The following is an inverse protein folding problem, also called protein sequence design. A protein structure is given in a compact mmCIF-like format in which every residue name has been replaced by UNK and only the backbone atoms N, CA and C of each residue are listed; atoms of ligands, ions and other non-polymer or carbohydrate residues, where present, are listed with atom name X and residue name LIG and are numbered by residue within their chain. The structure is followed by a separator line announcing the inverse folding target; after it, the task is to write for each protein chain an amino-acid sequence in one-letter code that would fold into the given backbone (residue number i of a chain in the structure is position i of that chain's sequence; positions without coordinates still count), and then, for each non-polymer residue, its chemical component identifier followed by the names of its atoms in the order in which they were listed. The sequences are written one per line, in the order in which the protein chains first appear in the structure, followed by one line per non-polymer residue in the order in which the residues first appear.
data_IF_987021381886
#
_entry.id   IF_987021381886
#
_cell.length_a   1.000
_cell.length_b   1.000
_cell.length_c   1.000
_cell.angle_alpha   90.00
_cell.angle_beta   90.00
_cell.angle_gamma   90.00
#
_symmetry.space_group_name_H-M   'P 1'
#
loop_
_entity.id
_entity.type
_entity.pdbx_description
1 polymer ?
#
# COMPACT_ATOMS: atom_id res chain seq x y z
N UNK A 1 -24.12 -7.36 42.92
CA UNK A 1 -25.21 -6.96 41.50
C UNK A 1 -24.09 -6.13 40.77
N UNK A 2 -23.85 -6.90 39.28
CA UNK A 2 -22.69 -6.91 39.06
C UNK A 2 -22.36 -7.04 37.46
N UNK A 3 -24.15 -6.65 36.64
CA UNK A 3 -24.13 -6.88 35.64
C UNK A 3 -24.55 -5.76 34.52
N UNK A 4 -23.71 -4.70 34.55
CA UNK A 4 -24.10 -3.99 33.61
C UNK A 4 -21.94 -3.74 33.15
N UNK A 5 -21.58 -3.89 32.49
CA UNK A 5 -20.07 -3.65 31.71
C UNK A 5 -20.19 -4.39 30.77
N UNK A 6 -20.98 -4.87 29.71
CA UNK A 6 -21.37 -5.07 28.35
C UNK A 6 -21.68 -4.52 27.53
N UNK A 7 -21.75 -3.63 27.30
CA UNK A 7 -22.76 -3.02 26.52
C UNK A 7 -21.99 -1.36 25.88
N UNK A 8 -20.95 -1.91 25.42
CA UNK A 8 -20.28 -0.87 24.92
C UNK A 8 -18.68 -1.56 23.84
N UNK A 9 -18.87 -2.48 23.77
CA UNK A 9 -18.19 -3.07 22.11
C UNK A 9 -19.35 -2.95 21.53
N UNK A 10 -19.41 -1.44 20.89
CA UNK A 10 -20.31 -1.28 19.92
C UNK A 10 -19.37 -1.65 18.43
N UNK A 11 -20.27 -2.77 18.29
CA UNK A 11 -20.45 -2.75 16.71
C UNK A 11 -19.49 -1.54 15.70
N UNK A 12 -18.47 -1.70 15.53
CA UNK A 12 -17.51 -1.50 14.58
C UNK A 12 -17.46 -2.41 13.87
N UNK A 13 -19.00 -2.90 13.03
CA UNK A 13 -19.08 -3.99 11.83
C UNK A 13 -18.47 -3.38 10.46
N UNK A 14 -17.23 -2.64 11.12
CA UNK A 14 -16.10 -2.07 9.75
C UNK A 14 -16.01 -3.29 8.98
N UNK A 15 -16.23 -2.94 7.56
CA UNK A 15 -16.01 -3.73 6.51
C UNK A 15 -14.55 -4.33 6.27
N UNK A 16 -14.19 -5.24 6.28
CA UNK A 16 -12.65 -5.78 6.64
C UNK A 16 -12.13 -5.12 5.73
N UNK A 17 -10.66 -4.41 6.33
CA UNK A 17 -10.16 -3.24 5.65
C UNK A 17 -8.75 -4.15 4.89
N UNK A 18 -9.13 -3.70 3.43
CA UNK A 18 -7.58 -4.43 2.60
C UNK A 18 -6.08 -4.04 2.94
N UNK A 19 -5.37 -4.16 2.93
CA UNK A 19 -3.81 -3.90 2.44
C UNK A 19 -3.06 -4.10 1.27
N UNK A 20 -2.95 -3.23 0.80
CA UNK A 20 -2.56 -2.82 -0.61
C UNK A 20 -1.21 -2.58 -0.76
N UNK A 21 -0.21 -3.07 -1.93
CA UNK A 21 1.14 -2.68 -2.00
C UNK A 21 1.16 -1.74 -3.56
N UNK A 22 1.63 -0.34 -3.26
CA UNK A 22 2.25 -0.18 -4.31
C UNK A 22 3.34 -0.11 -4.63
N UNK A 23 3.63 -0.53 -5.78
CA UNK A 23 4.95 -0.86 -6.27
C UNK A 23 5.14 -0.05 -8.01
N UNK A 24 5.74 0.83 -8.32
CA UNK A 24 6.39 1.15 -9.19
C UNK A 24 7.76 2.31 -9.03
N UNK A 25 8.53 2.20 -9.99
CA UNK A 25 9.64 3.05 -10.20
C UNK A 25 9.80 4.18 -9.53
N UNK A 26 10.64 4.67 -9.02
CA UNK A 26 10.66 5.87 -7.96
C UNK A 26 10.13 6.90 -8.78
N UNK A 27 10.32 7.23 -9.54
CA UNK A 27 9.75 8.92 -10.06
C UNK A 27 8.28 8.65 -10.27
N UNK A 28 7.64 7.46 -10.94
CA UNK A 28 6.11 7.38 -11.26
C UNK A 28 5.41 7.38 -9.59
N UNK A 29 6.03 6.61 -8.88
CA UNK A 29 5.97 6.21 -7.35
C UNK A 29 5.62 7.90 -6.85
N UNK A 30 6.60 8.55 -6.73
CA UNK A 30 6.57 9.99 -6.14
C UNK A 30 5.70 10.87 -6.65
N UNK A 31 5.76 10.79 -8.22
CA UNK A 31 4.81 11.55 -8.96
C UNK A 31 2.79 11.22 -7.99
N UNK A 32 3.03 9.60 -8.35
CA UNK A 32 1.15 9.36 -7.80
C UNK A 32 1.09 9.69 -6.32
N UNK A 33 2.49 9.49 -5.58
CA UNK A 33 1.97 10.21 -4.05
C UNK A 33 1.79 11.76 -4.22
N UNK A 34 2.38 12.32 -5.21
CA UNK A 34 2.46 14.01 -4.82
C UNK A 34 0.63 14.33 -5.25
N UNK A 35 0.14 13.70 -6.55
CA UNK A 35 -1.30 13.98 -7.18
C UNK A 35 -2.00 13.07 -6.04
N UNK A 36 -1.75 12.03 -5.39
CA UNK A 36 -2.63 11.39 -4.44
C UNK A 36 -3.76 10.61 -5.35
N UNK A 37 -2.81 9.87 -6.37
CA UNK A 37 -3.61 9.28 -7.05
C UNK A 37 -3.01 8.23 -8.00
N UNK A 38 -3.37 6.56 -7.94
CA UNK A 38 -2.95 5.66 -8.24
C UNK A 38 -4.00 4.69 -9.61
N UNK A 39 -3.06 4.72 -10.72
CA UNK A 39 -3.63 4.31 -12.08
C UNK A 39 -3.06 3.03 -12.65
N UNK A 40 -3.85 2.21 -12.81
CA UNK A 40 -3.66 0.94 -13.95
C UNK A 40 -3.99 1.11 -15.22
N UNK A 41 -3.58 0.21 -16.23
CA UNK A 41 -4.07 -0.25 -17.62
C UNK A 41 -4.92 -1.19 -17.15
N UNK A 42 -6.15 -1.28 -17.08
CA UNK A 42 -7.05 -2.58 -17.10
C UNK A 42 -6.77 -3.69 -16.28
N UNK A 43 -6.69 -3.42 -15.12
CA UNK A 43 -6.33 -4.85 -13.99
C UNK A 43 -7.44 -5.07 -13.05
N UNK A 44 -7.93 -6.16 -13.35
CA UNK A 44 -8.99 -6.27 -12.46
C UNK A 44 -8.85 -6.08 -10.66
N UNK A 45 -7.91 -6.58 -10.47
CA UNK A 45 -7.06 -6.54 -9.15
C UNK A 45 -7.55 -5.26 -8.64
N UNK A 46 -7.44 -4.14 -9.09
CA UNK A 46 -7.46 -2.81 -8.59
C UNK A 46 -9.40 -2.58 -7.87
N UNK A 47 -10.19 -3.27 -8.78
CA UNK A 47 -11.76 -3.23 -8.70
C UNK A 47 -11.92 -3.47 -7.02
N UNK A 48 -11.28 -3.87 -6.32
CA UNK A 48 -11.54 -4.46 -4.88
C UNK A 48 -11.03 -3.43 -4.15
N UNK A 49 -10.66 -2.51 -4.41
CA UNK A 49 -9.78 -1.21 -3.50
C UNK A 49 -11.23 -0.46 -3.15
N UNK A 50 -11.48 0.00 -1.95
CA UNK A 50 -12.39 0.58 -0.80
C UNK A 50 -11.54 1.72 0.22
N UNK A 51 -12.61 2.74 0.14
CA UNK A 51 -12.09 3.92 0.59
C UNK A 51 -11.96 3.65 1.88
N UNK A 52 -10.70 4.07 2.68
CA UNK A 52 -10.32 3.76 4.00
C UNK A 52 -9.19 2.29 4.09
N UNK A 53 -8.91 1.07 2.71
CA UNK A 53 -7.88 0.62 2.70
C UNK A 53 -6.43 0.91 2.93
N UNK A 54 -6.01 0.16 3.73
CA UNK A 54 -4.52 0.86 3.57
C UNK A 54 -3.64 0.30 2.64
N UNK A 55 -2.49 1.37 2.16
CA UNK A 55 -1.78 1.40 1.14
C UNK A 55 -0.17 1.71 1.26
N UNK A 56 0.51 0.79 1.31
CA UNK A 56 2.32 1.19 1.33
C UNK A 56 3.14 1.04 0.09
N UNK A 57 3.82 2.10 -0.13
CA UNK A 57 4.29 2.57 -1.54
C UNK A 57 5.45 1.60 -1.53
N UNK A 58 5.71 1.20 -2.54
CA UNK A 58 6.96 0.79 -2.71
C UNK A 58 7.82 0.68 -3.68
N UNK A 59 9.11 1.58 -3.98
CA UNK A 59 9.79 1.90 -5.17
C UNK A 59 10.62 0.48 -5.89
N UNK A 60 10.49 0.50 -6.91
CA UNK A 60 10.76 -0.60 -7.94
C UNK A 60 12.35 -0.32 -8.72
N UNK A 61 12.49 -1.32 -9.39
CA UNK A 61 13.71 -0.77 -10.19
C UNK A 61 14.94 -0.09 -10.11
N UNK A 62 15.52 -1.46 -8.86
CA UNK A 62 16.87 -0.90 -8.19
C UNK A 62 17.42 0.15 -7.18
N UNK A 63 16.17 1.03 -6.55
CA UNK A 63 16.02 0.99 -4.96
C UNK A 63 15.12 0.35 -3.99
N UNK A 64 14.09 -0.64 -4.41
CA UNK A 64 14.01 -1.37 -3.70
C UNK A 64 13.25 -0.97 -1.97
N UNK A 65 12.94 -0.03 -1.84
CA UNK A 65 12.12 0.63 -0.57
C UNK A 65 10.94 0.60 -0.36
N UNK A 66 10.48 0.55 0.61
CA UNK A 66 9.30 1.00 1.43
C UNK A 66 8.69 2.91 1.53
N UNK A 67 8.55 3.45 0.80
CA UNK A 67 8.90 4.69 0.71
C UNK A 67 7.34 5.79 1.37
N UNK A 68 6.62 5.02 1.79
CA UNK A 68 5.17 6.07 2.33
C UNK A 68 4.48 5.02 2.76
N UNK A 69 3.58 5.42 3.42
CA UNK A 69 2.40 4.65 3.85
C UNK A 69 1.06 5.29 3.84
N UNK A 70 -0.32 4.91 3.62
CA UNK A 70 -1.24 5.78 4.01
C UNK A 70 -2.57 5.10 3.93
N UNK A 71 -4.09 5.36 3.24
CA UNK A 71 -5.03 5.35 3.23
C UNK A 71 -5.54 5.65 1.84
N UNK A 72 -5.96 4.87 0.99
CA UNK A 72 -7.62 4.91 -0.16
C UNK A 72 -8.34 6.36 0.61
N UNK A 73 -8.30 6.99 -0.43
CA UNK A 73 -9.63 8.11 0.12
C UNK A 73 -10.94 8.35 -0.67
N UNK A 74 -10.15 7.06 -2.04
CA UNK A 74 -11.79 7.12 -2.95
C UNK A 74 -11.92 5.35 -2.89
N UNK A 75 -13.01 5.09 -2.98
CA UNK A 75 -13.11 3.62 -4.37
C UNK A 75 -12.58 3.86 -5.59
N UNK A 76 -12.62 2.74 -6.16
CA UNK A 76 -12.27 2.38 -7.13
C UNK A 76 -13.17 3.52 -8.55
N UNK A 77 -12.40 3.65 -9.12
CA UNK A 77 -13.11 4.84 -10.59
C UNK A 77 -12.36 4.20 -11.82
N UNK A 78 -12.84 5.01 -12.95
CA UNK A 78 -12.77 5.30 -13.84
C UNK A 78 -12.44 6.46 -14.58
N UNK A 79 -11.36 6.82 -14.92
CA UNK A 79 -11.10 8.33 -15.63
C UNK A 79 -9.58 8.00 -16.95
N UNK A 80 -9.88 8.71 -17.91
CA UNK A 80 -8.85 8.14 -18.96
C UNK A 80 -7.73 9.63 -19.18
N UNK A 81 -8.29 10.45 -18.21
CA UNK A 81 -7.36 12.23 -18.24
C UNK A 81 -6.00 11.72 -18.33
N UNK A 82 -4.89 12.31 -18.91
CA UNK A 82 -3.52 12.10 -19.18
C UNK A 82 -2.35 12.87 -17.82
N UNK A 83 -2.67 12.43 -16.32
CA UNK A 83 -2.03 12.96 -15.18
C UNK A 83 -1.03 12.04 -14.65
N UNK A 84 -0.60 11.14 -15.40
CA UNK A 84 0.64 10.41 -15.14
C UNK A 84 1.75 10.65 -15.69
N UNK A 85 3.02 10.11 -15.34
CA UNK A 85 4.24 10.50 -15.85
C UNK A 85 4.49 9.60 -17.07
N UNK A 86 4.18 8.41 -17.37
CA UNK A 86 4.29 7.35 -18.32
C UNK A 86 3.19 7.65 -19.50
N UNK A 87 3.50 7.66 -20.58
CA UNK A 87 2.16 8.11 -21.62
C UNK A 87 1.68 6.29 -21.73
N UNK A 88 0.03 7.16 -21.86
CA UNK A 88 -1.22 6.29 -21.65
C UNK A 88 -1.95 6.91 -21.00
N UNK A 89 -3.41 5.89 -21.05
CA UNK A 89 -4.66 6.85 -20.07
C UNK A 89 -4.51 5.97 -18.70
N UNK A 90 -4.09 5.09 -18.42
CA UNK A 90 -3.83 3.99 -17.16
C UNK A 90 -5.39 4.27 -16.40
N UNK A 91 -6.71 4.02 -17.31
CA UNK A 91 -8.15 4.08 -16.96
C UNK A 91 -8.31 3.75 -15.59
N UNK A 92 -7.63 2.86 -14.62
CA UNK A 92 -8.92 2.45 -13.79
C UNK A 92 -7.17 2.59 -12.60
N UNK A 93 -8.89 3.82 -11.88
CA UNK A 93 -8.01 4.63 -10.89
C UNK A 93 -8.38 4.21 -9.15
N UNK A 94 -8.08 4.78 -8.76
CA UNK A 94 -8.54 5.25 -7.06
C UNK A 94 -7.58 6.63 -6.31
N UNK A 95 -8.05 7.26 -5.18
CA UNK A 95 -7.16 7.89 -4.62
C UNK A 95 -6.80 7.58 -3.41
N UNK A 96 -5.56 8.28 -2.81
CA UNK A 96 -5.29 7.68 -1.89
C UNK A 96 -4.19 8.99 -1.19
N UNK A 97 -4.12 9.09 0.10
CA UNK A 97 -3.25 9.94 0.74
C UNK A 97 -2.08 9.15 1.51
N UNK A 98 -0.68 9.49 1.46
CA UNK A 98 0.34 8.73 1.79
C UNK A 98 1.31 9.87 2.72
N UNK A 99 1.66 9.36 3.54
CA UNK A 99 3.02 10.00 4.26
C UNK A 99 4.29 9.33 3.99
N UNK A 100 5.06 10.07 3.66
CA UNK A 100 6.68 9.67 3.28
C UNK A 100 7.18 9.69 4.32
N UNK A 101 7.70 8.43 4.88
CA UNK A 101 8.54 7.96 6.18
C UNK A 101 9.96 8.37 5.88
N UNK A 102 10.18 9.23 7.42
CA UNK A 102 11.29 9.87 7.88
C UNK A 102 13.13 9.58 7.18
N UNK A 103 12.36 7.89 7.40
CA UNK A 103 13.65 6.67 6.56
C UNK A 103 13.03 5.88 6.15
N UNK A 104 13.60 5.43 5.07
CA UNK A 104 13.04 4.49 4.29
C UNK A 104 13.26 3.32 4.45
N UNK A 105 12.24 2.13 4.25
CA UNK A 105 12.75 0.50 4.63
C UNK A 105 13.20 -0.36 3.48
N UNK A 106 14.60 -0.63 3.54
CA UNK A 106 14.99 -1.60 2.75
C UNK A 106 13.93 -3.05 2.20
N UNK A 107 13.34 -3.11 1.09
CA UNK A 107 12.66 -4.40 1.07
C UNK A 107 13.44 -5.97 1.15
N UNK A 108 14.37 -5.85 0.88
CA UNK A 108 15.68 -7.10 1.05
C UNK A 108 15.56 -7.23 2.76
N UNK A 109 15.22 -6.38 3.89
CA UNK A 109 15.34 -6.51 5.33
C UNK A 109 14.33 -7.18 5.56
N UNK A 110 13.22 -6.98 4.58
CA UNK A 110 11.65 -8.10 5.52
C UNK A 110 11.32 -8.91 4.25
N UNK A 111 12.06 -8.63 2.95
CA UNK A 111 11.71 -9.96 2.07
C UNK A 111 10.82 -11.42 2.17
N UNK A 112 11.84 -11.79 3.25
CA UNK A 112 12.08 -12.96 3.69
C UNK A 112 10.75 -13.67 4.74
N UNK A 113 10.39 -12.48 5.14
CA UNK A 113 9.22 -12.50 6.33
C UNK A 113 8.01 -12.21 5.37
N UNK A 114 7.59 -11.46 4.11
CA UNK A 114 6.50 -11.39 3.57
C UNK A 114 5.86 -12.64 3.11
N UNK A 115 4.78 -12.95 3.79
CA UNK A 115 4.03 -13.94 3.36
C UNK A 115 3.70 -14.38 1.86
N UNK A 116 3.72 -13.52 1.21
CA UNK A 116 2.98 -12.81 0.17
C UNK A 116 4.29 -13.48 -1.29
N UNK A 117 4.88 -13.60 -0.69
CA UNK A 117 6.49 -14.00 -1.25
C UNK A 117 6.91 -14.96 -1.28
N UNK A 118 6.19 -15.88 -1.80
CA UNK A 118 6.49 -17.44 -2.06
C UNK A 118 7.50 -18.21 -2.62
N UNK A 119 7.90 -17.47 -3.23
CA UNK A 119 9.65 -18.56 -3.92
C UNK A 119 10.55 -16.56 -3.92
N UNK A 120 11.57 -16.97 -2.73
CA UNK A 120 12.85 -15.91 -2.80
C UNK A 120 13.52 -15.76 -3.91
N UNK A 121 14.00 -16.84 -5.10
CA UNK A 121 14.50 -16.78 -6.17
C UNK A 121 13.99 -16.24 -6.96
N UNK A 122 12.74 -15.66 -7.06
CA UNK A 122 12.04 -15.11 -8.00
C UNK A 122 11.21 -13.62 -7.67
N UNK A 123 11.39 -13.27 -6.72
CA UNK A 123 10.69 -12.39 -5.60
C UNK A 123 10.43 -11.21 -6.43
N UNK A 124 11.49 -10.57 -7.12
CA UNK A 124 10.83 -9.40 -7.70
C UNK A 124 9.64 -9.75 -8.71
N UNK A 125 9.28 -10.79 -9.32
CA UNK A 125 7.98 -10.67 -9.65
C UNK A 125 6.52 -10.25 -8.92
N UNK A 126 6.79 -11.01 -7.68
CA UNK A 126 5.20 -10.03 -6.82
C UNK A 126 5.27 -8.76 -6.80
N UNK A 127 6.17 -8.03 -6.98
CA UNK A 127 6.43 -6.46 -7.58
C UNK A 127 6.20 -6.10 -8.66
N UNK A 128 5.92 -6.65 -9.72
CA UNK A 128 6.32 -6.23 -11.40
C UNK A 128 4.42 -5.52 -11.59
N UNK A 129 3.75 -6.04 -11.06
CA UNK A 129 2.44 -5.95 -11.30
C UNK A 129 2.02 -4.28 -10.79
N UNK A 130 2.77 -3.58 -10.51
CA UNK A 130 2.08 -1.97 -10.04
C UNK A 130 1.78 -1.83 -8.81
N UNK A 131 0.41 -3.14 -8.78
CA UNK A 131 -0.43 -2.98 -7.20
C UNK A 131 -0.37 -4.98 -6.80
N UNK A 132 -0.32 -5.01 -5.51
CA UNK A 132 -0.57 -6.08 -4.96
C UNK A 132 -1.33 -6.15 -3.25
N UNK A 133 -2.55 -6.75 -3.14
CA UNK A 133 -3.20 -7.09 -2.33
C UNK A 133 -1.75 -7.94 -0.98
N UNK A 134 -1.91 -7.12 0.03
CA UNK A 134 -1.01 -7.91 1.62
C UNK A 134 -2.06 -8.15 2.44
N UNK A 135 -1.89 -9.19 2.95
CA UNK A 135 -2.03 -10.12 4.31
C UNK A 135 -2.11 -8.47 5.26
N UNK A 136 -2.79 -8.94 6.26
CA UNK A 136 -2.83 -7.78 7.51
C UNK A 136 -1.37 -7.88 8.24
N UNK A 137 -1.19 -9.26 8.29
CA UNK A 137 0.55 -9.58 8.72
C UNK A 137 1.50 -9.09 8.47
N UNK A 138 1.80 -9.34 7.30
CA UNK A 138 2.39 -8.42 5.96
C UNK A 138 2.77 -6.83 6.17
N UNK A 139 1.72 -6.16 6.81
CA UNK A 139 0.79 -4.81 6.60
C UNK A 139 1.86 -4.60 7.80
N UNK A 140 1.47 -4.90 9.02
CA UNK A 140 1.42 -4.80 10.07
C UNK A 140 3.27 -5.37 10.58
N UNK A 141 3.66 -5.96 9.57
CA UNK A 141 5.04 -6.54 9.74
C UNK A 141 6.00 -5.13 8.83
N UNK A 142 5.88 -4.60 8.06
CA UNK A 142 6.21 -3.48 7.37
C UNK A 142 6.09 -2.48 8.39
N UNK A 143 4.95 -2.28 9.02
CA UNK A 143 4.86 -0.66 9.62
C UNK A 143 5.50 -1.11 10.95
N UNK A 144 5.80 -2.23 11.63
CA UNK A 144 6.68 -2.40 13.07
C UNK A 144 7.56 -2.14 12.47
N UNK A 145 8.81 -2.57 11.49
CA UNK A 145 9.90 -2.14 11.10
C UNK A 145 9.90 -1.05 10.91
N UNK A 146 9.31 0.21 10.66
CA UNK A 146 9.52 1.56 10.26
C UNK A 146 9.20 2.11 12.02
N UNK A 147 8.46 1.75 13.02
CA UNK A 147 7.76 2.58 13.87
C UNK A 147 9.39 1.67 15.13
N UNK A 148 10.16 0.44 14.55
CA UNK A 148 11.90 0.09 14.92
C UNK A 148 12.53 1.45 14.67
N UNK A 149 12.51 1.78 13.49
CA UNK A 149 13.73 2.85 13.14
C UNK A 149 13.44 4.41 13.79
N UNK A 150 12.14 4.40 13.94
CA UNK A 150 12.46 5.86 14.56
C UNK A 150 12.40 6.02 15.88
N UNK A 151 12.58 4.73 16.69
CA UNK A 151 12.91 5.05 17.90
C UNK A 151 13.90 5.27 18.68
N UNK A 152 14.94 4.34 17.60
CA UNK A 152 16.37 4.20 17.93
C UNK A 152 16.94 5.50 17.70
N UNK A 153 16.57 6.73 17.34
CA UNK A 153 16.65 8.12 17.15
C UNK A 153 16.29 8.88 18.68
N UNK A 154 15.54 8.71 18.99
CA UNK A 154 14.67 9.82 19.75
C UNK A 154 15.54 9.50 21.07
#
# INVERSE_FOLDING_TARGET
MFIIWNALQRKNEGFPMNYWLICLPRADLDHCIKIGTFGLSRKHIIGDIKKGDKVVCCAAKGDWKFVAAGEATSDYYIDDSAVFLKEGTFPDRFDFNAERFAEELDLMQVIDQLSFVTNLAFWAVYFRNGIAKLTKADWELIMTQFQKRQRVRS
#
